data_IF_987908360724
#
_entry.id   IF_987908360724
#
_cell.length_a   1.000
_cell.length_b   1.000
_cell.length_c   1.000
_cell.angle_alpha   90.00
_cell.angle_beta   90.00
_cell.angle_gamma   90.00
#
_symmetry.space_group_name_H-M   'P 1'
#
loop_
_entity.id
_entity.type
_entity.pdbx_description
1 polymer ?
#
# COMPACT_ATOMS: atom_id res chain seq x y z
N UNK A 1 39.20 65.68 -63.95
CA UNK A 1 39.62 65.16 -62.73
C UNK A 1 38.30 64.66 -62.02
N UNK A 2 38.23 63.54 -60.78
CA UNK A 2 37.47 63.11 -60.77
C UNK A 2 36.69 63.21 -59.55
N UNK A 3 35.58 63.27 -59.44
CA UNK A 3 34.93 63.34 -58.13
C UNK A 3 34.34 61.35 -58.18
N UNK A 4 35.27 60.81 -57.73
CA UNK A 4 34.75 59.67 -57.87
C UNK A 4 35.02 59.52 -55.89
N UNK A 5 33.91 58.30 -55.42
CA UNK A 5 33.48 57.78 -54.08
C UNK A 5 34.54 58.42 -53.16
N UNK A 6 32.45 58.56 -52.37
CA UNK A 6 32.34 57.93 -51.17
C UNK A 6 30.96 57.30 -50.87
N UNK A 7 30.74 56.47 -52.10
CA UNK A 7 29.32 55.55 -51.35
C UNK A 7 29.66 55.14 -50.67
N UNK A 8 29.28 54.87 -48.91
CA UNK A 8 29.48 54.00 -48.01
C UNK A 8 28.52 53.29 -48.42
N UNK A 9 28.57 51.89 -48.44
CA UNK A 9 27.70 51.01 -49.19
C UNK A 9 27.67 50.14 -47.62
N UNK A 10 26.58 50.84 -46.92
CA UNK A 10 26.40 49.36 -45.96
C UNK A 10 25.99 48.41 -46.34
N UNK A 11 26.92 47.24 -46.35
CA UNK A 11 26.71 45.80 -46.41
C UNK A 11 26.00 45.16 -45.11
N UNK A 12 24.53 45.09 -45.13
CA UNK A 12 23.85 44.44 -44.55
C UNK A 12 24.49 42.67 -44.44
N UNK A 13 25.50 42.37 -43.67
CA UNK A 13 25.31 41.35 -43.96
C UNK A 13 24.35 40.57 -43.00
N UNK A 14 23.24 39.03 -43.93
CA UNK A 14 22.32 39.05 -43.34
C UNK A 14 21.94 37.50 -42.33
N UNK A 15 23.55 37.48 -41.70
CA UNK A 15 24.03 36.37 -41.34
C UNK A 15 23.95 36.77 -39.46
N UNK A 16 23.97 37.54 -39.02
CA UNK A 16 23.78 37.71 -37.39
C UNK A 16 22.42 37.31 -37.25
N UNK A 17 22.08 36.17 -37.28
CA UNK A 17 21.12 35.39 -36.29
C UNK A 17 21.23 36.07 -35.25
N UNK A 18 20.29 37.34 -34.55
CA UNK A 18 20.24 37.64 -33.12
C UNK A 18 19.96 36.14 -32.25
N UNK A 19 21.06 35.61 -31.85
CA UNK A 19 20.80 34.50 -31.17
C UNK A 19 19.98 35.12 -29.57
N UNK A 20 18.93 35.27 -29.43
CA UNK A 20 18.27 35.38 -28.48
C UNK A 20 18.73 34.89 -27.43
N UNK A 21 20.12 34.14 -26.68
CA UNK A 21 20.07 33.63 -25.75
C UNK A 21 18.66 34.08 -24.58
N UNK A 22 18.05 32.94 -23.90
CA UNK A 22 16.42 33.20 -23.18
C UNK A 22 17.37 34.01 -21.75
N UNK A 23 17.05 35.15 -21.42
CA UNK A 23 17.45 35.70 -20.04
C UNK A 23 16.81 34.54 -19.42
N UNK A 24 17.71 33.80 -18.43
CA UNK A 24 17.64 32.90 -17.36
C UNK A 24 16.53 33.84 -16.35
N UNK A 25 15.59 33.42 -16.42
CA UNK A 25 14.74 34.07 -15.23
C UNK A 25 15.53 33.81 -13.88
N UNK A 26 15.53 34.87 -13.33
CA UNK A 26 16.60 35.43 -11.72
C UNK A 26 15.99 34.26 -11.28
N UNK A 27 16.66 33.14 -10.34
CA UNK A 27 16.44 31.95 -9.17
C UNK A 27 17.18 31.10 -10.24
N UNK A 28 18.84 30.98 -9.38
CA UNK A 28 19.38 29.89 -9.76
C UNK A 28 18.96 28.10 -9.31
N UNK A 29 18.05 27.42 -9.78
CA UNK A 29 17.40 26.25 -9.79
C UNK A 29 18.46 25.47 -9.89
N UNK A 30 18.82 25.41 -8.32
CA UNK A 30 20.36 24.49 -7.99
C UNK A 30 19.99 23.14 -9.31
N UNK A 31 21.47 23.59 -9.49
CA UNK A 31 21.38 22.79 -11.20
C UNK A 31 21.61 21.14 -10.70
N UNK A 32 21.47 20.60 -9.54
CA UNK A 32 21.04 19.87 -9.20
C UNK A 32 19.73 19.35 -8.42
N UNK A 33 19.22 19.99 -7.70
CA UNK A 33 17.83 19.85 -6.83
C UNK A 33 16.71 19.35 -7.32
N UNK A 34 16.60 19.33 -8.97
CA UNK A 34 15.28 18.68 -9.37
C UNK A 34 15.67 17.33 -9.84
N UNK A 35 17.17 16.90 -10.11
CA UNK A 35 17.97 15.63 -10.21
C UNK A 35 17.62 14.66 -8.94
N UNK A 36 17.67 15.26 -7.77
CA UNK A 36 17.48 14.64 -6.65
C UNK A 36 16.03 14.65 -6.25
N UNK A 37 15.00 14.77 -6.70
CA UNK A 37 14.03 14.65 -6.44
C UNK A 37 13.65 13.16 -7.41
N UNK A 38 14.14 12.92 -8.59
CA UNK A 38 14.10 11.98 -9.30
C UNK A 38 15.19 11.17 -8.68
N UNK A 39 15.67 11.27 -8.61
CA UNK A 39 16.51 9.49 -7.36
C UNK A 39 16.11 9.49 -6.07
N UNK A 40 15.36 10.57 -5.92
CA UNK A 40 14.22 9.95 -4.41
C UNK A 40 13.12 9.85 -4.78
N UNK A 41 12.56 9.77 -5.96
CA UNK A 41 11.46 9.51 -6.22
C UNK A 41 10.83 7.99 -5.93
N UNK A 42 11.50 6.87 -5.78
CA UNK A 42 11.28 5.81 -5.40
C UNK A 42 10.41 5.80 -3.90
N UNK A 43 11.53 6.68 -3.05
CA UNK A 43 11.70 6.41 -1.54
C UNK A 43 10.27 7.16 -1.27
N UNK A 44 9.44 8.12 -2.33
CA UNK A 44 7.98 8.32 -1.87
C UNK A 44 7.33 7.13 -2.96
N UNK A 45 7.42 6.23 -3.45
CA UNK A 45 7.06 5.24 -4.04
C UNK A 45 6.58 4.77 -3.09
N UNK A 46 7.84 4.49 -2.24
CA UNK A 46 7.82 3.00 -1.27
C UNK A 46 6.61 3.57 0.28
N UNK A 47 6.40 4.88 0.39
CA UNK A 47 5.86 5.55 1.43
C UNK A 47 4.50 5.54 1.15
N UNK A 48 3.90 6.07 -0.41
CA UNK A 48 2.84 6.27 -0.69
C UNK A 48 1.72 4.58 -0.82
N UNK A 49 2.93 3.27 -1.37
CA UNK A 49 2.25 2.48 -0.94
C UNK A 49 1.63 1.87 0.32
N UNK A 50 2.43 2.57 1.21
CA UNK A 50 1.42 1.66 2.27
C UNK A 50 0.21 2.51 2.63
N UNK A 51 -0.14 3.22 1.94
CA UNK A 51 -1.76 3.88 1.62
C UNK A 51 -2.70 3.42 0.89
N UNK A 52 -2.34 2.26 -0.22
CA UNK A 52 -2.55 1.91 -1.05
C UNK A 52 -3.50 0.88 -0.70
N UNK A 53 -5.08 0.94 -1.30
CA UNK A 53 -6.28 0.16 -0.67
C UNK A 53 -6.23 -1.53 -1.21
N UNK A 54 -5.65 -1.58 -2.61
CA UNK A 54 -5.43 -2.62 -3.39
C UNK A 54 -4.56 -2.36 -4.43
N UNK A 55 -3.98 -3.93 -4.95
CA UNK A 55 -2.94 -4.55 -5.52
C UNK A 55 -3.34 -3.59 -7.06
N UNK A 56 -3.98 -2.83 -7.30
CA UNK A 56 -4.09 -2.06 -8.61
C UNK A 56 -3.55 -1.04 -8.34
N UNK A 57 -4.11 -0.26 -7.71
CA UNK A 57 -3.80 0.73 -6.96
C UNK A 57 -2.39 1.08 -6.52
N UNK A 58 -1.70 -0.05 -6.12
CA UNK A 58 -0.28 0.00 -6.49
C UNK A 58 0.21 0.22 -7.19
N UNK A 59 -0.08 -1.21 -8.10
CA UNK A 59 0.76 -0.98 -9.43
C UNK A 59 0.39 0.33 -10.34
N UNK A 60 -0.40 0.96 -10.54
CA UNK A 60 -0.73 2.02 -10.95
C UNK A 60 0.17 2.99 -10.25
N UNK A 61 0.41 3.63 -9.03
CA UNK A 61 1.31 4.22 -8.35
C UNK A 61 2.69 3.91 -8.90
N UNK A 62 3.04 2.82 -8.73
CA UNK A 62 4.09 2.31 -9.28
C UNK A 62 4.31 2.76 -10.75
N UNK A 63 3.66 2.39 -11.75
CA UNK A 63 3.80 2.77 -13.32
C UNK A 63 3.96 4.68 -12.89
N UNK A 64 3.23 5.39 -12.56
CA UNK A 64 3.28 6.64 -12.07
C UNK A 64 4.57 6.98 -11.95
N UNK A 65 5.13 6.53 -10.66
CA UNK A 65 6.82 6.83 -10.01
C UNK A 65 7.59 6.63 -11.09
N UNK A 66 7.24 5.49 -11.96
CA UNK A 66 8.93 5.38 -13.58
C UNK A 66 8.34 5.89 -14.14
N UNK A 67 6.99 6.56 -15.07
CA UNK A 67 6.45 7.11 -15.66
C UNK A 67 7.28 9.21 -15.13
N UNK A 68 6.94 8.97 -13.90
CA UNK A 68 7.87 10.21 -13.43
C UNK A 68 9.46 10.36 -13.15
N UNK A 69 10.11 9.05 -13.36
CA UNK A 69 11.29 9.26 -13.13
C UNK A 69 11.98 9.79 -14.47
N UNK A 70 10.92 8.85 -15.94
CA UNK A 70 11.59 9.03 -17.27
C UNK A 70 11.29 10.39 -17.67
N UNK A 71 10.07 11.25 -17.11
CA UNK A 71 9.46 12.08 -17.45
C UNK A 71 10.68 13.46 -16.72
N UNK A 72 11.40 13.19 -15.74
CA UNK A 72 12.33 14.13 -14.92
C UNK A 72 13.70 14.11 -15.59
N UNK A 73 13.88 12.88 -16.16
CA UNK A 73 15.20 12.56 -17.16
C UNK A 73 15.22 13.30 -18.37
N UNK A 74 13.92 13.51 -18.84
CA UNK A 74 13.94 13.95 -20.43
C UNK A 74 13.99 15.63 -19.95
N UNK A 75 12.90 15.84 -18.77
CA UNK A 75 12.82 17.31 -18.69
C UNK A 75 14.21 18.10 -18.36
N UNK A 76 14.85 17.06 -17.74
CA UNK A 76 16.38 17.77 -17.32
C UNK A 76 17.39 17.43 -18.94
N UNK A 77 17.08 16.06 -19.61
CA UNK A 77 18.00 16.40 -20.99
C UNK A 77 17.96 17.72 -21.74
N UNK A 78 16.70 17.92 -21.56
CA UNK A 78 15.92 19.25 -22.29
C UNK A 78 16.51 20.77 -21.96
N UNK A 79 16.97 20.61 -20.49
CA UNK A 79 17.17 21.88 -19.60
C UNK A 79 19.05 22.02 -19.97
N UNK A 80 19.42 20.66 -20.07
CA UNK A 80 20.83 20.67 -20.07
C UNK A 80 21.38 20.61 -21.17
N UNK A 81 20.92 20.59 -22.56
CA UNK A 81 20.93 20.69 -23.72
C UNK A 81 20.84 22.43 -23.98
N UNK A 82 19.77 22.82 -23.37
CA UNK A 82 19.59 24.79 -23.44
C UNK A 82 20.99 25.24 -22.67
N UNK A 83 21.30 24.45 -22.14
CA UNK A 83 22.18 25.06 -20.72
C UNK A 83 23.70 25.45 -21.80
N UNK A 84 24.33 24.02 -22.39
CA UNK A 84 25.35 23.38 -22.67
C UNK A 84 25.32 23.55 -24.60
N UNK A 85 24.32 24.12 -25.05
CA UNK A 85 24.52 23.91 -26.51
C UNK A 85 25.85 24.15 -27.05
N UNK A 86 26.48 25.16 -26.83
CA UNK A 86 27.53 25.83 -27.40
C UNK A 86 28.82 24.93 -26.95
N UNK A 87 28.89 24.15 -25.57
CA UNK A 87 30.06 23.57 -25.08
C UNK A 87 29.92 22.39 -25.00
N UNK A 88 29.37 21.22 -25.32
CA UNK A 88 29.24 20.16 -25.35
C UNK A 88 29.61 19.37 -26.63
N UNK A 89 30.14 18.10 -27.04
CA UNK A 89 30.72 17.59 -27.79
C UNK A 89 29.58 16.67 -28.37
N UNK A 90 28.92 16.76 -29.45
CA UNK A 90 27.93 16.31 -30.69
C UNK A 90 27.69 14.53 -30.08
N UNK A 91 28.77 13.73 -30.19
CA UNK A 91 29.15 12.65 -29.51
C UNK A 91 28.42 12.38 -28.30
N UNK A 92 29.13 13.16 -27.39
CA UNK A 92 28.21 13.45 -25.99
C UNK A 92 26.85 13.71 -25.68
N UNK A 93 26.33 14.28 -26.39
CA UNK A 93 24.99 14.88 -26.58
C UNK A 93 24.16 13.28 -26.73
N UNK A 94 24.55 13.24 -28.41
CA UNK A 94 23.88 11.76 -28.60
C UNK A 94 23.98 10.73 -27.65
N UNK A 95 25.03 10.28 -27.15
CA UNK A 95 25.11 9.23 -26.03
C UNK A 95 24.42 9.79 -24.83
N UNK A 96 23.94 11.00 -24.30
CA UNK A 96 23.03 11.39 -23.43
C UNK A 96 21.47 10.99 -23.87
N UNK A 97 21.12 11.40 -24.49
CA UNK A 97 19.75 11.52 -24.94
C UNK A 97 19.39 9.94 -25.43
N UNK A 98 20.65 9.08 -25.88
CA UNK A 98 20.36 7.52 -25.68
C UNK A 98 19.93 6.92 -24.58
N UNK A 99 20.78 7.47 -23.39
CA UNK A 99 20.85 6.94 -21.73
C UNK A 99 19.49 7.39 -21.00
N UNK A 100 18.31 8.28 -22.06
CA UNK A 100 17.88 8.39 -21.28
C UNK A 100 16.44 7.50 -20.40
N UNK A 101 16.44 6.41 -21.57
CA UNK A 101 15.93 5.26 -21.77
C UNK A 101 15.89 4.09 -20.36
N UNK A 102 17.41 4.67 -19.62
CA UNK A 102 17.84 4.01 -18.84
C UNK A 102 17.97 5.23 -17.68
N UNK A 103 17.13 5.41 -16.91
CA UNK A 103 17.32 5.97 -15.79
C UNK A 103 18.65 6.50 -15.09
N UNK A 104 19.07 5.56 -14.42
CA UNK A 104 20.28 5.29 -13.53
C UNK A 104 21.64 5.56 -14.38
N UNK A 105 21.78 4.84 -15.70
CA UNK A 105 22.74 5.01 -16.99
C UNK A 105 22.54 6.38 -17.33
N UNK A 106 21.38 7.27 -17.42
CA UNK A 106 21.11 8.85 -17.86
C UNK A 106 22.06 9.79 -16.72
N UNK A 107 21.62 9.24 -15.67
CA UNK A 107 22.00 10.29 -14.16
C UNK A 107 23.55 10.07 -14.37
N UNK A 108 24.44 8.85 -14.36
CA UNK A 108 25.70 8.18 -14.21
C UNK A 108 26.58 8.98 -15.63
N UNK A 109 25.91 9.19 -16.74
CA UNK A 109 26.29 9.22 -17.95
C UNK A 109 26.44 11.39 -17.66
N UNK A 110 25.47 11.98 -17.28
CA UNK A 110 25.47 13.41 -16.85
C UNK A 110 26.17 13.97 -15.66
N UNK A 111 26.48 12.90 -14.55
CA UNK A 111 26.95 13.62 -13.57
C UNK A 111 28.56 13.24 -13.99
N UNK A 112 29.16 12.30 -14.74
CA UNK A 112 30.17 12.20 -15.60
C UNK A 112 30.62 13.34 -16.24
N UNK A 113 29.95 14.08 -17.21
CA UNK A 113 30.36 14.87 -18.21
C UNK A 113 30.06 16.21 -17.01
N UNK A 114 29.53 16.53 -15.85
CA UNK A 114 29.60 17.34 -14.92
C UNK A 114 30.58 17.27 -13.94
N UNK A 115 31.58 16.48 -14.20
CA UNK A 115 32.39 15.71 -12.82
C UNK A 115 31.86 15.63 -11.49
N UNK A 116 30.94 15.52 -11.23
CA UNK A 116 29.89 15.90 -9.88
C UNK A 116 29.60 14.61 -9.01
N UNK A 117 30.33 13.27 -9.47
CA UNK A 117 30.51 12.29 -9.11
C UNK A 117 29.62 11.58 -9.03
N UNK A 118 29.22 9.98 -8.53
CA UNK A 118 28.21 8.75 -9.37
C UNK A 118 27.01 8.90 -7.97
N UNK A 119 27.05 9.53 -7.25
CA UNK A 119 25.72 9.38 -6.03
C UNK A 119 24.73 9.34 -6.12
N UNK A 120 24.50 10.37 -7.34
CA UNK A 120 22.56 10.48 -7.63
C UNK A 120 22.44 8.92 -8.41
N UNK A 121 23.15 8.91 -8.98
CA UNK A 121 22.95 7.49 -9.93
C UNK A 121 22.65 6.44 -8.91
N UNK A 122 24.25 6.10 -8.41
CA UNK A 122 23.89 5.42 -7.09
C UNK A 122 22.49 5.19 -5.46
N UNK A 123 22.36 6.46 -5.62
CA UNK A 123 21.20 6.29 -4.91
C UNK A 123 19.80 6.00 -5.19
N UNK A 124 19.61 6.01 -6.84
CA UNK A 124 18.61 5.84 -7.66
C UNK A 124 18.38 4.64 -7.62
N UNK A 125 20.00 3.55 -7.95
CA UNK A 125 19.79 2.01 -7.82
C UNK A 125 19.48 1.32 -6.83
N UNK A 126 20.19 1.77 -5.80
CA UNK A 126 20.39 1.53 -4.44
C UNK A 126 18.63 2.16 -3.48
N UNK A 127 17.84 2.94 -4.03
CA UNK A 127 16.64 2.91 -3.42
C UNK A 127 15.68 2.04 -4.83
N UNK A 128 15.90 2.22 -6.06
CA UNK A 128 15.25 0.91 -6.78
C UNK A 128 15.21 -0.05 -6.43
N UNK A 129 16.33 -1.13 -5.94
CA UNK A 129 16.68 -2.04 -5.39
C UNK A 129 15.57 -2.35 -4.36
N UNK A 130 15.93 -1.08 -3.22
CA UNK A 130 15.25 -1.19 -2.22
C UNK A 130 13.54 -1.67 -2.94
N UNK A 131 13.64 -0.49 -3.18
CA UNK A 131 11.85 -0.96 -3.97
C UNK A 131 11.18 -1.81 -4.07
N UNK A 132 12.57 -2.56 -4.98
CA UNK A 132 12.14 -4.01 -5.40
C UNK A 132 12.20 -5.19 -4.68
N UNK A 133 13.01 -5.30 -3.48
CA UNK A 133 12.87 -5.70 -2.39
C UNK A 133 12.00 -5.24 -1.01
N UNK A 134 11.48 -4.51 -1.30
CA UNK A 134 10.59 -3.91 -0.38
C UNK A 134 9.73 -2.98 -1.00
N UNK A 135 9.65 -3.71 -2.78
CA UNK A 135 8.00 -3.83 -3.62
C UNK A 135 7.84 -5.38 -2.58
N UNK A 136 7.42 -5.86 -1.28
CA UNK A 136 6.36 -4.84 -0.52
C UNK A 136 5.03 -5.44 -0.84
N UNK A 137 4.99 -5.27 -2.36
CA UNK A 137 3.34 -5.68 -3.19
C UNK A 137 3.09 -7.09 -2.61
N UNK A 138 3.38 -7.61 -2.07
CA UNK A 138 3.55 -9.21 -1.33
C UNK A 138 3.53 -9.51 0.14
N UNK A 139 4.89 -8.71 0.58
CA UNK A 139 4.67 -8.67 1.90
C UNK A 139 3.90 -7.76 3.15
N UNK A 140 4.08 -6.67 3.09
CA UNK A 140 3.48 -5.65 4.25
C UNK A 140 1.80 -5.93 4.35
N UNK A 141 1.24 -5.76 2.95
CA UNK A 141 -0.14 -5.90 2.57
C UNK A 141 -1.03 -7.16 2.98
N UNK A 142 -0.12 -8.44 1.92
CA UNK A 142 -0.86 -9.78 1.77
C UNK A 142 -0.76 -10.62 3.42
N UNK A 143 -2.20 -10.54 3.65
CA UNK A 143 -2.77 -11.85 4.29
C UNK A 143 -1.76 -12.82 3.96
N UNK A 144 -0.87 -13.66 4.87
CA UNK A 144 -0.01 -14.28 5.03
C UNK A 144 0.16 -15.57 6.37
N UNK A 145 -0.26 -16.60 5.89
CA UNK A 145 -0.72 -17.59 6.33
C UNK A 145 0.23 -17.45 8.39
N UNK A 146 1.70 -17.14 8.48
CA UNK A 146 2.31 -16.50 9.79
C UNK A 146 1.58 -15.56 10.46
N UNK A 147 1.07 -14.34 9.49
CA UNK A 147 0.43 -13.29 10.19
C UNK A 147 -1.30 -13.08 10.26
N UNK A 148 -1.79 -14.17 9.67
CA UNK A 148 -3.09 -14.11 9.96
C UNK A 148 -3.75 -14.72 11.14
N UNK A 149 -2.86 -15.80 11.84
CA UNK A 149 -3.55 -15.94 13.65
C UNK A 149 -3.14 -14.49 14.03
N UNK A 150 -2.22 -13.79 14.00
CA UNK A 150 -1.90 -12.73 15.24
C UNK A 150 -3.05 -11.85 14.70
N UNK A 151 -3.06 -11.03 13.33
CA UNK A 151 -4.10 -10.65 13.17
C UNK A 151 -5.24 -10.82 13.93
N UNK A 152 -5.56 -11.84 13.65
CA UNK A 152 -6.73 -12.41 13.87
C UNK A 152 -7.18 -12.16 15.10
N UNK A 153 -6.49 -12.67 16.09
CA UNK A 153 -5.71 -12.33 17.79
C UNK A 153 -6.46 -11.15 18.23
N UNK A 154 -5.81 -10.35 17.42
CA UNK A 154 -6.44 -8.49 17.65
C UNK A 154 -7.33 -8.07 17.18
N UNK A 155 -7.86 -8.73 16.20
CA UNK A 155 -9.25 -8.45 15.64
C UNK A 155 -10.47 -8.11 16.81
N UNK A 156 -11.15 -6.97 16.87
CA UNK A 156 -12.31 -7.11 17.21
C UNK A 156 -13.40 -7.80 17.13
N UNK A 157 -14.36 -8.78 17.86
CA UNK A 157 -15.22 -9.89 17.68
C UNK A 157 -16.89 -9.12 16.57
N UNK A 158 -16.37 -8.01 16.64
CA UNK A 158 -17.90 -7.10 15.95
C UNK A 158 -17.63 -7.36 14.46
N UNK A 159 -16.56 -7.50 13.53
CA UNK A 159 -16.33 -7.46 12.46
C UNK A 159 -16.48 -9.39 12.12
N UNK A 160 -17.01 -10.07 12.86
CA UNK A 160 -17.64 -11.38 12.51
C UNK A 160 -19.08 -11.04 12.78
N UNK A 161 -19.43 -10.08 12.51
CA UNK A 161 -20.78 -10.17 12.35
C UNK A 161 -22.08 -10.59 13.22
N UNK A 162 -21.10 -10.38 14.59
CA UNK A 162 -21.40 -10.34 16.12
C UNK A 162 -21.80 -8.76 16.67
N UNK A 163 -22.83 -8.59 16.76
CA UNK A 163 -23.50 -7.60 17.69
C UNK A 163 -22.68 -7.05 19.39
N UNK A 164 -21.89 -6.53 19.37
CA UNK A 164 -21.20 -6.20 20.29
C UNK A 164 -20.77 -4.96 19.81
N UNK A 165 -21.08 -3.94 21.35
CA UNK A 165 -20.78 -2.63 21.88
C UNK A 165 -19.51 -2.42 22.02
N UNK A 166 -19.01 -3.69 22.81
CA UNK A 166 -17.06 -3.26 23.33
C UNK A 166 -16.36 -3.93 22.62
N UNK A 167 -15.66 -2.86 22.15
CA UNK A 167 -14.25 -2.75 20.69
C UNK A 167 -13.29 -3.81 21.55
N UNK A 168 -13.05 -3.84 22.93
CA UNK A 168 -11.97 -4.70 23.51
C UNK A 168 -12.05 -6.20 23.57
N UNK A 169 -13.18 -6.66 23.33
CA UNK A 169 -13.28 -8.10 22.97
C UNK A 169 -12.77 -9.08 21.71
N UNK A 170 -11.87 -8.83 21.61
CA UNK A 170 -11.39 -9.85 20.44
C UNK A 170 -11.10 -11.11 20.74
N UNK A 171 -10.97 -11.83 19.30
CA UNK A 171 -10.87 -13.17 18.93
C UNK A 171 -10.22 -13.90 20.02
N UNK A 172 -8.98 -13.14 20.40
CA UNK A 172 -8.15 -13.89 20.57
C UNK A 172 -8.15 -14.31 22.25
N UNK A 173 -9.03 -12.98 22.88
CA UNK A 173 -9.14 -12.76 24.33
C UNK A 173 -10.20 -13.84 24.38
N UNK A 174 -11.23 -13.79 23.74
CA UNK A 174 -12.29 -14.83 23.56
C UNK A 174 -12.00 -16.46 23.81
N UNK A 175 -11.15 -16.53 22.75
CA UNK A 175 -11.09 -18.04 22.32
C UNK A 175 -9.75 -18.37 23.92
N UNK A 176 -9.26 -17.13 24.46
CA UNK A 176 -8.22 -17.41 25.64
C UNK A 176 -8.99 -18.04 26.93
N UNK A 177 -10.41 -16.89 26.65
CA UNK A 177 -11.27 -17.19 28.25
C UNK A 177 -11.99 -18.37 27.61
N UNK A 178 -12.44 -19.57 27.06
CA UNK A 178 -12.87 -20.62 26.14
C UNK A 178 -12.02 -21.43 26.36
N UNK A 179 -10.96 -21.37 26.36
CA UNK A 179 -10.07 -23.09 26.49
C UNK A 179 -9.17 -23.04 27.62
N UNK A 180 -9.26 -24.16 28.11
CA UNK A 180 -8.74 -24.43 29.79
C UNK A 180 -7.33 -23.77 29.80
N UNK A 181 -7.22 -23.10 30.49
CA UNK A 181 -5.40 -23.00 31.12
C UNK A 181 -5.03 -21.50 29.79
N UNK A 182 -6.10 -21.06 29.05
CA UNK A 182 -5.78 -20.00 27.76
C UNK A 182 -4.76 -21.11 26.81
N UNK A 183 -4.65 -22.19 26.40
CA UNK A 183 -3.65 -23.04 26.30
C UNK A 183 -4.23 -23.72 24.39
N UNK A 184 -3.99 -23.19 23.51
CA UNK A 184 -4.86 -23.25 22.52
C UNK A 184 -3.75 -23.80 21.69
N UNK A 185 -3.30 -24.53 20.47
CA UNK A 185 -2.18 -24.32 19.02
C UNK A 185 -3.27 -23.57 17.70
N UNK A 186 -2.79 -22.91 16.92
CA UNK A 186 -3.37 -21.91 15.91
C UNK A 186 -2.64 -23.01 14.68
N UNK A 187 -3.41 -23.46 13.85
CA UNK A 187 -3.11 -24.21 12.71
C UNK A 187 -3.70 -23.39 11.64
N UNK A 188 -3.29 -22.80 10.64
CA UNK A 188 -3.10 -22.05 9.22
C UNK A 188 -3.38 -22.79 8.36
N UNK A 189 -4.52 -22.71 7.61
CA UNK A 189 -4.27 -23.46 6.14
C UNK A 189 -4.63 -22.36 4.67
N UNK A 190 -4.32 -22.51 3.64
CA UNK A 190 -4.96 -21.56 2.95
C UNK A 190 -5.49 -22.48 1.40
N UNK A 191 -6.57 -22.27 1.08
CA UNK A 191 -7.37 -22.25 0.11
C UNK A 191 -7.65 -21.30 -0.43
N UNK A 192 -7.48 -21.03 -1.88
CA UNK A 192 -7.79 -20.36 -2.75
C UNK A 192 -7.31 -18.42 -2.28
N UNK A 193 -8.93 -18.30 -1.71
CA UNK A 193 -9.04 -16.48 -1.42
C UNK A 193 -9.48 -16.39 0.49
N UNK A 194 -9.30 -17.95 0.80
CA UNK A 194 -9.62 -17.93 2.42
C UNK A 194 -8.57 -18.88 2.90
N UNK A 195 -8.20 -18.35 4.07
CA UNK A 195 -7.50 -18.65 5.51
C UNK A 195 -8.53 -19.36 6.25
N UNK A 196 -8.05 -21.12 6.37
CA UNK A 196 -9.03 -21.67 7.51
C UNK A 196 -7.71 -21.84 8.78
N UNK A 197 -8.17 -21.00 10.14
CA UNK A 197 -7.54 -21.28 10.78
C UNK A 197 -8.31 -21.92 12.12
N UNK A 198 -7.86 -23.29 12.32
CA UNK A 198 -8.17 -24.26 13.54
C UNK A 198 -7.46 -24.09 14.67
N UNK A 199 -8.13 -23.16 15.66
CA UNK A 199 -7.67 -23.54 17.05
C UNK A 199 -8.33 -24.66 17.33
N UNK A 200 -6.94 -25.24 18.27
CA UNK A 200 -6.97 -26.89 18.73
C UNK A 200 -6.96 -26.92 20.10
N UNK A 201 -7.15 -27.18 21.19
CA UNK A 201 -6.68 -27.10 22.84
C UNK A 201 -7.95 -27.98 23.72
N UNK A 202 -7.97 -27.88 24.89
CA UNK A 202 -8.61 -28.37 26.12
C UNK A 202 -10.30 -27.85 26.34
N UNK A 203 -11.08 -28.01 25.95
CA UNK A 203 -12.29 -27.49 26.99
C UNK A 203 -12.84 -28.26 28.11
N UNK A 204 -13.01 -28.25 29.06
CA UNK A 204 -13.16 -29.40 29.92
C UNK A 204 -11.74 -30.46 30.06
N UNK A 205 -12.57 -31.81 29.70
CA UNK A 205 -11.62 -32.41 29.80
C UNK A 205 -12.19 -33.66 28.44
N UNK A 206 -12.39 -32.77 27.39
CA UNK A 206 -12.36 -33.19 25.86
C UNK A 206 -11.21 -32.09 25.13
N UNK A 207 -11.38 -32.82 24.13
CA UNK A 207 -10.37 -31.70 23.46
C UNK A 207 -11.52 -31.09 22.30
N UNK A 208 -11.15 -29.81 21.95
CA UNK A 208 -11.85 -29.11 21.13
C UNK A 208 -11.33 -28.32 20.34
N UNK A 209 -11.93 -27.72 19.22
CA UNK A 209 -11.64 -27.36 17.89
C UNK A 209 -12.77 -26.23 17.41
N UNK A 210 -12.10 -25.27 17.03
CA UNK A 210 -12.87 -23.83 16.47
C UNK A 210 -12.21 -23.41 15.07
N UNK A 211 -13.13 -23.53 13.84
CA UNK A 211 -12.59 -23.51 12.76
C UNK A 211 -12.95 -21.71 12.52
N UNK A 212 -12.32 -20.98 12.07
CA UNK A 212 -12.60 -19.40 11.59
C UNK A 212 -12.22 -19.57 10.51
N UNK A 213 -12.62 -18.63 9.04
CA UNK A 213 -12.35 -19.00 7.93
C UNK A 213 -12.18 -17.46 7.97
N UNK A 214 -11.27 -16.93 7.25
CA UNK A 214 -10.99 -15.80 7.24
C UNK A 214 -11.06 -15.45 5.31
N UNK A 215 -11.89 -14.90 4.71
CA UNK A 215 -11.64 -14.49 3.05
C UNK A 215 -11.08 -13.05 3.23
N UNK A 216 -9.59 -13.00 2.23
CA UNK A 216 -9.35 -12.08 1.96
C UNK A 216 -9.25 -11.82 0.35
N UNK A 217 -8.73 -10.13 -0.23
CA UNK A 217 -8.55 -10.17 -1.34
C UNK A 217 -7.11 -10.09 -1.82
N UNK A 218 -6.54 -10.77 -0.73
CA UNK A 218 -5.00 -11.01 -0.48
C UNK A 218 -4.85 -9.72 0.08
N UNK A 219 -5.11 -8.72 0.18
CA UNK A 219 -4.67 -7.04 1.47
C UNK A 219 -5.62 -6.69 2.58
N UNK A 220 -6.72 -7.08 2.45
CA UNK A 220 -7.52 -7.17 3.79
C UNK A 220 -8.44 -8.06 3.44
N UNK A 221 -8.98 -8.71 5.23
CA UNK A 221 -9.49 -9.36 5.46
C UNK A 221 -11.44 -8.54 4.64
N UNK A 222 -12.37 -9.71 3.92
CA UNK A 222 -12.94 -9.07 3.13
C UNK A 222 -14.45 -9.73 4.85
N UNK A 223 -13.91 -11.05 5.05
CA UNK A 223 -15.18 -11.72 5.77
C UNK A 223 -14.49 -12.49 6.73
N UNK A 224 -15.03 -12.81 7.76
CA UNK A 224 -14.40 -13.50 9.14
C UNK A 224 -15.89 -14.56 9.86
N UNK A 225 -15.62 -15.45 9.04
CA UNK A 225 -16.77 -16.49 9.36
C UNK A 225 -16.11 -17.55 10.59
N UNK A 226 -16.86 -17.95 11.58
CA UNK A 226 -16.62 -18.85 12.24
C UNK A 226 -17.83 -20.02 11.81
N UNK A 227 -16.71 -20.88 11.38
CA UNK A 227 -17.44 -22.12 10.41
C UNK A 227 -17.70 -23.52 10.72
N UNK A 228 -17.46 -23.86 11.95
CA UNK A 228 -17.68 -25.23 13.01
C UNK A 228 -16.81 -25.07 14.00
N UNK A 229 -17.56 -25.63 14.93
CA UNK A 229 -16.80 -26.14 16.58
C UNK A 229 -16.81 -27.83 16.78
N UNK A 230 -15.62 -28.65 16.85
CA UNK A 230 -16.07 -29.75 17.34
C UNK A 230 -15.23 -30.21 18.38
N UNK A 231 -16.28 -31.27 19.24
CA UNK A 231 -15.71 -30.96 20.61
C UNK A 231 -15.85 -32.39 20.98
N UNK A 232 -14.53 -33.07 21.66
CA UNK A 232 -14.81 -34.56 21.45
C UNK A 232 -14.81 -35.20 20.20
N UNK A 233 -14.81 -34.50 19.12
CA UNK A 233 -14.34 -35.27 17.46
C UNK A 233 -15.68 -35.61 16.98
N UNK A 234 -16.75 -34.86 17.60
CA UNK A 234 -18.34 -34.53 17.48
C UNK A 234 -18.67 -32.87 16.69
N UNK A 235 -18.41 -33.02 15.59
CA UNK A 235 -18.53 -31.72 15.21
C UNK A 235 -20.10 -30.88 15.59
N UNK A 236 -20.23 -29.96 15.75
CA UNK A 236 -21.62 -29.39 16.27
C UNK A 236 -22.35 -28.46 14.76
N UNK A 237 -23.60 -28.85 14.82
CA UNK A 237 -23.97 -28.89 13.66
C UNK A 237 -25.86 -27.14 14.22
N UNK A 238 -26.01 -26.99 13.04
CA UNK A 238 -27.08 -25.51 12.91
C UNK A 238 -27.50 -24.90 14.54
N UNK A 239 -28.40 -25.14 15.19
CA UNK A 239 -28.44 -24.41 16.32
C UNK A 239 -27.65 -24.71 17.19
N UNK A 240 -27.30 -25.79 17.61
CA UNK A 240 -25.82 -25.95 18.64
C UNK A 240 -24.59 -25.29 18.31
N UNK A 241 -24.32 -25.40 16.87
CA UNK A 241 -22.94 -24.29 16.40
C UNK A 241 -23.31 -23.16 16.45
N UNK A 242 -24.03 -22.24 16.41
CA UNK A 242 -24.97 -20.91 16.96
C UNK A 242 -24.93 -20.68 17.71
N UNK A 243 -25.40 -21.28 18.94
CA UNK A 243 -25.39 -21.06 20.24
C UNK A 243 -23.69 -21.24 21.11
N UNK A 244 -23.47 -22.28 20.69
CA UNK A 244 -21.80 -22.61 21.22
C UNK A 244 -20.67 -21.23 20.21
N UNK A 245 -21.14 -20.40 19.34
CA UNK A 245 -20.39 -19.60 18.72
C UNK A 245 -20.41 -18.36 19.29
N UNK A 246 -22.15 -18.05 20.07
CA UNK A 246 -22.55 -16.51 20.25
C UNK A 246 -21.59 -16.87 21.86
N UNK A 247 -21.54 -17.90 22.70
CA UNK A 247 -21.04 -18.31 23.97
C UNK A 247 -19.88 -18.19 24.44
N UNK A 248 -18.63 -18.46 22.75
CA UNK A 248 -17.55 -18.36 22.58
C UNK A 248 -17.24 -16.99 22.55
N UNK A 249 -17.79 -16.32 21.67
CA UNK A 249 -17.31 -14.62 21.10
C UNK A 249 -18.29 -13.55 21.59
N UNK A 250 -19.36 -13.79 22.38
CA UNK A 250 -20.05 -12.84 22.69
C UNK A 250 -19.85 -13.17 24.50
N UNK A 251 -19.84 -14.51 25.05
CA UNK A 251 -19.73 -14.65 26.55
C UNK A 251 -21.13 -14.79 27.15
N UNK A 252 -21.31 -14.36 28.23
CA UNK A 252 -22.42 -14.08 29.12
C UNK A 252 -23.50 -12.97 29.09
N UNK A 253 -23.22 -12.37 27.70
CA UNK A 253 -23.79 -11.01 27.20
C UNK A 253 -24.75 -11.82 26.23
N UNK A 254 -24.45 -13.09 25.99
CA UNK A 254 -25.89 -13.93 24.80
C UNK A 254 -27.16 -14.00 26.22
N UNK A 255 -26.82 -14.07 27.35
CA UNK A 255 -28.19 -14.45 28.11
C UNK A 255 -29.02 -12.81 27.95
N UNK A 256 -28.39 -11.62 27.52
CA UNK A 256 -29.66 -10.51 28.19
C UNK A 256 -30.31 -10.67 26.72
N UNK A 257 -29.99 -10.85 25.44
CA UNK A 257 -30.80 -10.49 24.21
C UNK A 257 -32.30 -11.52 24.07
N UNK A 258 -31.58 -12.31 24.60
CA UNK A 258 -33.37 -13.45 24.67
C UNK A 258 -33.86 -12.82 26.03
N UNK A 259 -33.77 -12.39 26.79
CA UNK A 259 -34.78 -11.79 28.11
C UNK A 259 -35.65 -10.57 27.66
N UNK A 260 -35.20 -9.54 26.90
CA UNK A 260 -36.00 -8.19 26.55
C UNK A 260 -36.62 -8.91 25.24
N UNK A 261 -36.93 -9.39 24.61
CA UNK A 261 -37.62 -9.87 23.56
C UNK A 261 -38.83 -10.82 23.97
N UNK A 262 -38.85 -11.57 25.20
CA UNK A 262 -39.94 -12.06 25.79
C UNK A 262 -40.99 -11.53 26.55
N UNK A 263 -40.61 -10.12 26.92
CA UNK A 263 -40.87 -9.28 27.72
C UNK A 263 -42.37 -8.76 27.52
N UNK A 264 -42.12 -7.82 26.12
CA UNK A 264 -42.17 -7.04 25.49
C UNK A 264 -43.70 -7.87 24.96
N UNK A 265 -44.44 -9.59 24.95
CA UNK A 265 -44.88 -10.02 24.29
C UNK A 265 -46.06 -10.31 25.51
N UNK A 266 -45.24 -10.37 26.63
CA UNK A 266 -46.70 -10.72 27.83
C UNK A 266 -47.47 -9.20 28.26
N UNK A 267 -47.09 -8.31 28.17
CA UNK A 267 -47.85 -7.32 28.33
C UNK A 267 -49.19 -6.64 27.78
N UNK A 268 -49.14 -6.88 26.69
CA UNK A 268 -50.22 -6.46 25.76
C UNK A 268 -51.60 -7.00 25.70
N UNK A 269 -51.64 -7.84 26.81
CA UNK A 269 -52.38 -8.71 26.64
C UNK A 269 -53.21 -8.85 28.18
N UNK A 270 -53.12 -7.95 28.70
CA UNK A 270 -54.15 -7.71 30.09
C UNK A 270 -54.82 -6.12 31.00
N UNK A 271 -54.82 -5.84 29.60
CA UNK A 271 -55.33 -3.98 29.76
C UNK A 271 -56.50 -4.09 29.42
N UNK A 272 -57.49 -5.32 28.63
CA UNK A 272 -58.87 -4.44 27.98
C UNK A 272 -60.56 -5.08 28.70
N UNK A 273 -59.96 -5.15 29.93
CA UNK A 273 -61.16 -5.65 30.90
C UNK A 273 -61.28 -5.15 32.01
N UNK A 274 -61.20 -3.72 32.32
CA UNK A 274 -62.26 -3.31 33.49
C UNK A 274 -62.16 -1.64 33.21
N UNK A 275 -63.68 -0.94 33.34
CA UNK A 275 -63.87 0.37 33.11
C UNK A 275 -64.34 1.13 31.57
N UNK A 276 -65.34 1.37 30.76
CA UNK A 276 -66.40 2.31 31.60
C UNK A 276 -67.72 1.86 30.41
#
# INVERSE_FOLDING_TARGET
>A
MDPNNMQFSWQYSPEQKIQLKPKLARGERSVGGGLWCVALLPLAGIVLESFAVDKYSGAVLWLLVIFMIFFGCRADLKQFELQHADDLDDTAQKSLAKAVWIPPLYLFRRDKILHAGATRSAVLVILTAAAFISNGFVQGLTVNEKTVPERLENTPVSVMNFKTSDDEKTVGKMLEGWFDDGAYECDCTHSGDIYELVYSGRHGKISAEVTVNVEHDGFIFKDITAEGITIGGEELKDDELKDMQKEIFLGDEAEEEESEDAEEKAEDSAEESEKE
#
